data_IF_540863806351
#
_entry.id   IF_540863806351
#
_cell.length_a   1.000
_cell.length_b   1.000
_cell.length_c   1.000
_cell.angle_alpha   90.00
_cell.angle_beta   90.00
_cell.angle_gamma   90.00
#
_symmetry.space_group_name_H-M   'P 1'
#
loop_
_entity.id
_entity.type
_entity.pdbx_description
1 polymer ?
#
# COMPACT_ATOMS: atom_id res chain seq x y z
N UNK A 1 -3.70 -24.21 -18.65
CA UNK A 1 -2.45 -22.98 -17.28
C UNK A 1 -3.26 -23.17 -15.53
N UNK A 2 -2.09 -23.91 -15.37
CA UNK A 2 -3.02 -23.41 -13.75
C UNK A 2 -2.21 -22.30 -13.32
N UNK A 3 -3.38 -21.39 -12.87
CA UNK A 3 -3.39 -20.23 -12.42
C UNK A 3 -3.20 -20.14 -10.87
N UNK A 4 -1.92 -19.52 -10.56
CA UNK A 4 -1.31 -19.66 -9.73
C UNK A 4 -1.83 -18.85 -8.56
N UNK A 5 -2.79 -19.28 -7.46
CA UNK A 5 -3.94 -18.51 -6.62
C UNK A 5 -3.15 -18.57 -5.58
N UNK A 6 -2.98 -17.20 -4.84
CA UNK A 6 -2.26 -16.57 -3.96
C UNK A 6 -3.06 -15.84 -3.27
N UNK A 7 -2.89 -15.63 -1.43
CA UNK A 7 -3.34 -15.19 -0.49
C UNK A 7 -3.02 -14.31 -0.18
N UNK A 8 -3.35 -13.19 0.54
CA UNK A 8 -2.59 -12.38 1.41
C UNK A 8 -3.30 -11.57 2.63
N UNK A 9 -2.83 -11.38 3.75
CA UNK A 9 -3.29 -10.54 4.56
C UNK A 9 -2.89 -9.00 4.76
N UNK A 10 -3.76 -8.40 4.18
CA UNK A 10 -3.53 -6.78 4.53
C UNK A 10 -2.88 -6.06 5.89
N UNK A 11 -2.89 -5.05 6.15
CA UNK A 11 -2.11 -4.65 7.60
C UNK A 11 -3.29 -4.70 8.62
N UNK A 12 -4.29 -4.92 8.36
CA UNK A 12 -5.74 -5.05 9.29
C UNK A 12 -5.29 -6.54 9.83
N UNK A 13 -4.49 -7.39 9.11
CA UNK A 13 -4.88 -8.96 9.14
C UNK A 13 -5.33 -9.47 8.73
N UNK A 14 -6.28 -9.14 8.16
CA UNK A 14 -7.68 -9.87 7.07
C UNK A 14 -7.05 -10.17 6.06
N UNK A 15 -7.28 -12.09 5.83
CA UNK A 15 -7.37 -12.46 4.97
C UNK A 15 -7.88 -12.25 3.80
N UNK A 16 -7.10 -11.84 2.26
CA UNK A 16 -7.94 -11.66 0.74
C UNK A 16 -7.04 -12.34 0.02
N UNK A 17 -8.37 -13.01 -0.41
CA UNK A 17 -8.05 -14.39 -2.03
C UNK A 17 -9.66 -14.81 -2.33
N UNK A 18 -9.17 -15.68 -3.12
CA UNK A 18 -8.14 -16.01 -4.29
C UNK A 18 -7.72 -15.21 -4.90
N UNK A 19 -6.12 -14.22 -5.14
CA UNK A 19 -6.21 -13.23 -6.40
C UNK A 19 -4.53 -13.90 -7.20
N UNK A 20 -4.82 -13.53 -8.70
CA UNK A 20 -3.49 -13.59 -9.38
C UNK A 20 -2.72 -13.16 -8.85
N UNK A 21 -1.18 -13.23 -9.52
CA UNK A 21 0.01 -12.40 -9.47
C UNK A 21 -0.25 -11.21 -10.25
N UNK A 22 -1.00 -10.74 -11.30
CA UNK A 22 -0.93 -9.58 -11.70
C UNK A 22 -2.23 -8.55 -10.61
N UNK A 23 -2.76 -9.34 -10.08
CA UNK A 23 -3.24 -8.74 -8.91
C UNK A 23 -2.57 -7.93 -7.62
N UNK A 24 -1.70 -8.96 -7.35
CA UNK A 24 -0.21 -9.04 -6.57
C UNK A 24 0.42 -7.69 -6.64
N UNK A 25 0.64 -7.38 -8.16
CA UNK A 25 1.52 -6.46 -8.80
C UNK A 25 0.68 -5.17 -8.24
N UNK A 26 -0.80 -4.99 -9.18
CA UNK A 26 -1.40 -3.97 -8.77
C UNK A 26 -1.38 -3.72 -7.44
N UNK A 27 -1.59 -4.51 -6.10
CA UNK A 27 -1.72 -4.06 -4.88
C UNK A 27 -0.42 -3.41 -4.18
N UNK A 28 0.79 -4.32 -5.11
CA UNK A 28 2.28 -3.75 -4.59
C UNK A 28 2.25 -2.23 -5.37
N UNK A 29 1.96 -1.69 -6.44
CA UNK A 29 2.00 -0.21 -7.32
C UNK A 29 0.78 0.67 -6.46
N UNK A 30 0.14 -0.27 -5.82
CA UNK A 30 -0.96 0.93 -4.52
C UNK A 30 -0.66 0.87 -3.39
N UNK A 31 0.82 0.54 -2.93
CA UNK A 31 1.02 0.26 -1.50
C UNK A 31 -0.15 -0.57 -0.39
N UNK A 32 -0.85 -1.54 -1.15
CA UNK A 32 -1.78 -2.50 -0.15
C UNK A 32 -0.98 -3.25 0.71
N UNK A 33 0.32 -4.06 -0.18
CA UNK A 33 1.16 -4.73 0.17
C UNK A 33 2.71 -4.51 -0.08
N UNK A 34 3.52 -5.06 0.95
CA UNK A 34 4.74 -4.63 1.52
C UNK A 34 5.92 -5.66 1.50
N UNK A 35 6.96 -5.70 0.93
CA UNK A 35 7.52 -6.75 1.76
C UNK A 35 7.60 -8.24 2.98
N UNK A 36 6.71 -7.18 4.04
CA UNK A 36 6.77 -7.84 5.03
C UNK A 36 5.03 -8.17 5.15
N UNK A 37 4.16 -8.26 4.07
CA UNK A 37 3.24 -8.76 4.01
C UNK A 37 2.97 -10.41 3.69
N UNK A 38 2.24 -10.82 4.37
CA UNK A 38 1.97 -12.41 5.02
C UNK A 38 1.29 -12.64 3.81
N UNK A 39 1.78 -13.47 3.23
CA UNK A 39 1.28 -14.38 2.00
C UNK A 39 1.30 -16.18 1.89
N UNK A 40 0.42 -16.28 1.45
CA UNK A 40 -0.06 -17.71 1.23
C UNK A 40 -0.27 -18.31 -0.06
N UNK A 41 0.21 -19.37 -0.80
CA UNK A 41 0.11 -19.67 -1.72
C UNK A 41 -0.01 -21.46 -2.03
N UNK A 42 -0.94 -22.00 -3.10
CA UNK A 42 -0.51 -23.21 -3.32
C UNK A 42 0.60 -24.17 -2.74
N UNK A 43 0.48 -24.90 -2.09
CA UNK A 43 1.31 -26.00 -1.78
C UNK A 43 2.49 -25.59 -0.79
N UNK A 44 2.23 -24.24 -0.16
CA UNK A 44 2.74 -23.69 1.59
C UNK A 44 1.84 -23.86 2.50
N UNK A 45 2.51 -24.43 3.38
CA UNK A 45 2.18 -25.32 4.86
C UNK A 45 1.43 -24.00 5.92
N UNK A 46 1.77 -22.72 5.89
CA UNK A 46 1.67 -21.25 6.49
C UNK A 46 2.00 -20.06 5.71
N UNK A 47 1.37 -18.79 6.22
CA UNK A 47 1.82 -18.19 5.64
C UNK A 47 3.20 -17.30 6.05
N UNK A 48 3.56 -16.81 5.10
CA UNK A 48 5.28 -16.41 5.54
C UNK A 48 5.27 -15.02 4.68
N UNK A 49 5.91 -13.75 5.00
CA UNK A 49 6.58 -12.67 4.33
C UNK A 49 6.73 -12.81 3.21
N UNK A 50 6.17 -11.86 2.10
CA UNK A 50 6.05 -11.94 0.69
C UNK A 50 7.71 -12.05 0.09
N UNK A 51 9.09 -10.98 1.47
CA UNK A 51 10.19 -11.21 0.97
C UNK A 51 10.98 -12.31 1.20
N UNK A 52 10.26 -13.32 1.88
CA UNK A 52 10.54 -14.66 2.45
C UNK A 52 10.61 -15.81 1.34
N UNK A 53 9.13 -15.35 0.08
CA UNK A 53 8.98 -16.26 -0.90
C UNK A 53 9.67 -15.73 -2.13
N UNK A 54 11.08 -16.28 -2.89
CA UNK A 54 12.04 -15.95 -3.65
C UNK A 54 11.22 -15.71 -4.74
N UNK A 55 10.52 -16.61 -5.25
CA UNK A 55 9.49 -17.06 -6.28
C UNK A 55 8.83 -15.70 -7.08
N UNK A 56 8.17 -15.36 -5.95
CA UNK A 56 6.77 -14.37 -5.90
C UNK A 56 7.77 -13.10 -6.12
N UNK A 57 8.99 -13.45 -4.78
CA UNK A 57 9.10 -11.40 -5.02
C UNK A 57 9.97 -11.18 -6.18
N UNK A 58 10.92 -12.27 -7.14
CA UNK A 58 11.06 -11.50 -8.13
C UNK A 58 9.78 -11.42 -9.64
N UNK A 59 8.91 -12.01 -9.13
CA UNK A 59 7.28 -11.82 -10.44
C UNK A 59 6.72 -10.66 -9.80
N UNK A 60 6.62 -9.70 -8.78
CA UNK A 60 6.21 -8.83 -8.55
C UNK A 60 7.34 -7.57 -8.34
N UNK A 61 8.70 -7.94 -7.94
CA UNK A 61 9.90 -6.50 -7.95
C UNK A 61 9.69 -6.44 -9.65
N UNK A 62 9.25 -6.97 -10.60
CA UNK A 62 9.46 -6.61 -11.91
C UNK A 62 9.17 -5.04 -12.53
N UNK A 63 10.31 -5.11 -13.62
CA UNK A 63 10.70 -3.76 -14.03
C UNK A 63 9.04 -3.02 -14.52
N UNK A 64 7.93 -3.22 -15.04
CA UNK A 64 6.96 -2.95 -14.97
C UNK A 64 6.61 -2.28 -13.79
N UNK A 65 6.37 -3.13 -12.87
CA UNK A 65 6.39 -2.64 -11.47
C UNK A 65 6.83 -1.29 -10.74
N UNK A 66 7.99 -1.58 -11.10
CA UNK A 66 9.25 -0.40 -10.69
C UNK A 66 8.88 0.79 -11.64
N UNK A 67 8.68 0.62 -12.93
CA UNK A 67 8.35 1.93 -13.50
C UNK A 67 7.21 2.28 -12.62
N UNK A 68 5.91 1.38 -12.58
CA UNK A 68 4.56 2.08 -12.82
C UNK A 68 4.47 2.81 -10.87
N UNK A 69 5.37 2.29 -10.07
CA UNK A 69 5.48 2.90 -9.15
C UNK A 69 6.65 4.44 -8.84
N UNK A 70 7.44 4.14 -9.68
CA UNK A 70 8.10 5.50 -9.90
C UNK A 70 7.20 6.74 -10.40
N UNK A 71 6.68 6.36 -11.12
CA UNK A 71 5.64 7.12 -11.92
C UNK A 71 4.91 7.92 -11.21
N UNK A 72 4.19 7.09 -9.86
CA UNK A 72 3.28 7.61 -9.11
C UNK A 72 4.23 8.59 -8.38
N UNK A 73 5.36 8.89 -7.78
CA UNK A 73 6.10 9.63 -7.09
C UNK A 73 5.94 10.69 -7.17
N UNK A 74 6.40 11.09 -8.31
CA UNK A 74 5.90 12.82 -8.45
C UNK A 74 4.45 13.14 -8.38
N UNK A 75 3.77 12.43 -8.84
CA UNK A 75 2.11 12.78 -8.43
C UNK A 75 1.53 12.78 -6.59
N UNK A 76 2.34 11.89 -6.58
CA UNK A 76 1.97 11.90 -4.41
C UNK A 76 2.71 13.19 -3.75
N UNK A 77 3.65 13.43 -4.32
CA UNK A 77 4.70 14.62 -3.92
C UNK A 77 3.88 15.87 -4.58
N UNK A 78 3.69 16.13 -5.58
CA UNK A 78 2.31 17.08 -5.55
C UNK A 78 1.24 17.43 -4.69
N UNK A 79 0.75 16.63 -5.06
CA UNK A 79 -1.19 16.29 -4.07
C UNK A 79 -0.24 16.27 -2.24
N UNK A 80 0.85 15.98 -1.93
CA UNK A 80 1.56 16.39 -0.28
C UNK A 80 1.45 17.51 -0.38
N UNK A 81 2.45 18.06 -1.52
CA UNK A 81 2.78 19.63 -1.25
C UNK A 81 1.32 20.53 -1.34
N UNK A 82 0.32 20.44 -2.12
CA UNK A 82 -0.57 21.08 -1.98
C UNK A 82 -1.74 20.82 -0.68
N UNK A 83 -1.61 19.66 -0.35
CA UNK A 83 -2.31 19.09 1.17
C UNK A 83 -1.86 20.19 1.89
N UNK A 84 -0.45 20.44 2.19
CA UNK A 84 0.64 20.45 3.22
C UNK A 84 0.39 22.58 3.54
N UNK A 85 0.02 23.05 1.75
CA UNK A 85 -0.08 24.42 1.68
C UNK A 85 -1.33 24.51 2.06
N UNK A 86 -2.54 24.11 2.45
CA UNK A 86 -4.04 24.15 3.20
C UNK A 86 -3.54 24.04 4.16
N UNK A 87 -2.74 23.44 4.96
CA UNK A 87 -2.19 22.89 6.43
C UNK A 87 -1.73 24.11 7.21
N UNK A 88 -1.05 24.62 6.20
CA UNK A 88 -0.78 26.37 6.95
C UNK A 88 -1.22 26.96 6.54
N UNK A 89 -2.38 27.34 5.71
CA UNK A 89 -3.52 28.36 5.66
C UNK A 89 -4.38 27.98 7.00
N UNK A 90 -4.60 27.01 7.20
CA UNK A 90 -5.58 26.34 8.71
C UNK A 90 -4.93 26.88 9.66
N UNK A 91 -3.49 26.62 10.09
CA UNK A 91 -3.10 27.11 11.39
C UNK A 91 -2.90 28.37 11.56
N UNK A 92 -2.57 29.35 10.76
CA UNK A 92 -2.67 30.47 10.57
C UNK A 92 -4.29 31.20 11.04
N UNK A 93 -5.13 30.71 10.75
CA UNK A 93 -6.67 30.55 10.72
C UNK A 93 -7.13 30.64 12.20
N UNK A 94 -6.67 29.54 12.97
CA UNK A 94 -6.92 28.86 13.93
C UNK A 94 -5.98 30.04 15.34
N UNK A 95 -5.87 31.28 15.06
CA UNK A 95 -6.28 32.46 15.85
C UNK A 95 -6.94 32.52 16.80
N UNK A 96 -8.35 32.58 16.48
CA UNK A 96 -9.34 32.85 16.49
C UNK A 96 -10.52 32.35 17.48
N UNK A 97 -10.55 30.72 17.51
CA UNK A 97 -11.65 29.88 18.61
C UNK A 97 -10.51 29.17 19.30
N UNK A 98 -10.45 29.56 20.29
CA UNK A 98 -9.59 27.85 21.45
C UNK A 98 -10.78 26.55 21.48
N UNK A 99 -10.20 25.49 21.39
CA UNK A 99 -11.43 24.51 21.67
C UNK A 99 -12.62 24.61 22.82
N UNK A 100 -11.56 24.82 24.22
CA UNK A 100 -12.61 25.91 25.07
C UNK A 100 -13.49 26.71 25.29
N UNK A 101 -13.93 27.60 24.03
CA UNK A 101 -15.09 27.84 24.03
C UNK A 101 -16.05 27.58 23.35
N UNK A 102 -16.03 26.10 22.43
CA UNK A 102 -17.07 25.35 22.52
C UNK A 102 -17.64 24.47 22.94
N UNK A 103 -17.36 24.75 24.68
CA UNK A 103 -17.91 23.82 25.68
C UNK A 103 -18.58 24.44 27.08
N UNK A 104 -18.96 25.83 26.70
CA UNK A 104 -19.67 26.32 27.08
C UNK A 104 -21.13 26.93 26.63
#
# INVERSE_FOLDING_TARGET
TQRNLWYYRDRLMVPRGPCSVATLKRCWVQGIIDGDTLIWGQGMMEFAPIKNVFTLTGQIRSLDVRVACALKKPFFKFAYWNARKQDWKNRHNISGTSQLDNWR
#
